data_IF_036091544322
#
_entry.id   IF_036091544322
#
_cell.length_a   1.000
_cell.length_b   1.000
_cell.length_c   1.000
_cell.angle_alpha   90.00
_cell.angle_beta   90.00
_cell.angle_gamma   90.00
#
_symmetry.space_group_name_H-M   'P 1'
#
loop_
_entity.id
_entity.type
_entity.pdbx_description
1 polymer ?
#
# COMPACT_ATOMS: atom_id res chain seq x y z
N UNK A 1 -5.37 17.02 -16.74
CA UNK A 1 -5.84 18.05 -17.54
C UNK A 1 -4.65 19.13 -17.21
N UNK A 2 -4.47 19.39 -15.92
CA UNK A 2 -3.61 20.89 -15.72
C UNK A 2 -2.04 20.44 -16.07
N UNK A 3 -1.70 19.59 -15.70
CA UNK A 3 -0.29 19.14 -16.47
C UNK A 3 0.04 18.98 -18.00
N UNK A 4 -1.33 19.30 -18.70
CA UNK A 4 -1.40 19.49 -20.32
C UNK A 4 -1.37 20.82 -20.68
N UNK A 5 -2.24 21.27 -20.25
CA UNK A 5 -1.92 23.48 -20.08
C UNK A 5 -0.93 23.63 -19.79
N UNK A 6 0.03 23.26 -18.83
CA UNK A 6 1.23 23.58 -18.24
C UNK A 6 2.33 23.57 -19.38
N UNK A 7 2.30 21.88 -20.16
CA UNK A 7 3.09 21.13 -20.89
C UNK A 7 3.25 22.10 -22.30
N UNK A 8 1.80 22.73 -22.36
CA UNK A 8 1.71 23.12 -23.86
C UNK A 8 1.98 24.82 -23.71
N UNK A 9 1.56 25.50 -22.63
CA UNK A 9 2.39 26.67 -22.37
C UNK A 9 4.02 26.89 -22.51
N UNK A 10 4.50 26.06 -21.94
CA UNK A 10 6.21 25.56 -21.97
C UNK A 10 6.59 25.23 -23.47
N UNK A 11 5.71 24.26 -24.01
CA UNK A 11 6.00 24.67 -25.43
C UNK A 11 6.06 25.67 -26.23
N UNK A 12 5.38 26.22 -26.29
CA UNK A 12 5.18 27.69 -26.97
C UNK A 12 6.14 28.48 -26.48
N UNK A 13 6.84 28.32 -25.59
CA UNK A 13 7.48 29.77 -24.81
C UNK A 13 8.74 28.83 -24.82
N UNK A 14 9.41 27.75 -25.06
CA UNK A 14 10.60 27.25 -25.57
C UNK A 14 10.62 27.64 -27.22
N UNK A 15 9.53 27.70 -27.92
CA UNK A 15 10.05 28.16 -28.96
C UNK A 15 10.28 29.44 -29.27
N UNK A 16 9.74 30.38 -28.50
CA UNK A 16 9.91 31.46 -28.21
C UNK A 16 11.56 32.20 -27.73
N UNK A 17 12.42 31.32 -27.38
CA UNK A 17 14.17 31.26 -26.96
C UNK A 17 14.47 32.44 -26.01
N UNK A 18 13.16 32.58 -25.03
CA UNK A 18 13.27 33.50 -23.86
C UNK A 18 13.19 32.72 -22.49
N UNK A 19 15.01 32.11 -21.78
CA UNK A 19 14.57 31.59 -21.06
C UNK A 19 14.99 32.93 -19.60
N UNK A 20 13.71 33.62 -19.05
CA UNK A 20 13.61 34.37 -17.70
C UNK A 20 13.34 33.35 -16.41
N UNK A 21 13.94 33.58 -15.45
CA UNK A 21 13.43 32.86 -14.31
C UNK A 21 12.31 32.34 -13.72
N UNK A 22 10.81 32.85 -14.38
CA UNK A 22 9.85 32.57 -13.94
C UNK A 22 9.39 31.27 -14.48
N UNK A 23 10.31 30.68 -15.39
CA UNK A 23 10.00 29.24 -16.13
C UNK A 23 10.49 27.96 -15.05
N UNK A 24 11.69 28.49 -14.57
CA UNK A 24 12.12 27.15 -13.76
C UNK A 24 11.32 26.80 -12.16
N UNK A 25 10.41 28.48 -12.29
CA UNK A 25 9.46 28.08 -11.43
C UNK A 25 7.96 27.28 -11.18
N UNK A 26 7.63 27.56 -12.99
CA UNK A 26 6.53 27.19 -13.53
C UNK A 26 6.86 25.68 -13.42
N UNK A 27 8.77 25.16 -14.32
CA UNK A 27 8.54 23.99 -14.28
C UNK A 27 8.60 23.11 -12.96
N UNK A 28 9.09 23.55 -11.89
CA UNK A 28 9.10 22.96 -10.39
C UNK A 28 7.76 22.70 -9.92
N UNK A 29 6.47 22.81 -10.48
CA UNK A 29 5.21 22.68 -10.29
C UNK A 29 4.80 21.43 -10.46
N UNK A 30 5.65 21.05 -12.03
CA UNK A 30 5.17 19.67 -12.29
C UNK A 30 5.29 18.28 -11.48
N UNK A 31 6.85 18.31 -10.57
CA UNK A 31 6.98 17.26 -9.25
C UNK A 31 6.44 17.64 -8.28
N UNK A 32 5.95 18.85 -8.03
CA UNK A 32 4.60 19.26 -6.73
C UNK A 32 3.20 18.61 -7.43
N UNK A 33 3.27 18.43 -8.26
CA UNK A 33 1.46 17.87 -8.71
C UNK A 33 1.77 16.38 -8.91
N UNK A 34 3.42 15.93 -9.43
CA UNK A 34 3.28 14.17 -9.66
C UNK A 34 3.22 14.37 -7.77
N UNK A 35 3.78 14.82 -6.88
CA UNK A 35 3.97 14.39 -5.20
C UNK A 35 2.41 14.48 -4.71
N UNK A 36 1.76 15.79 -5.27
CA UNK A 36 0.30 15.16 -4.74
C UNK A 36 -0.67 14.48 -5.58
N UNK A 37 -0.41 14.46 -6.35
CA UNK A 37 -1.09 13.35 -7.00
C UNK A 37 -1.42 11.53 -5.88
N UNK A 38 0.03 11.49 -5.63
CA UNK A 38 0.58 10.45 -4.77
C UNK A 38 -0.77 10.26 -4.00
N UNK A 39 -1.38 11.48 -3.35
CA UNK A 39 -2.97 11.34 -2.43
C UNK A 39 -2.41 11.07 -1.10
N UNK A 40 -3.00 11.40 -0.45
CA UNK A 40 -3.16 11.43 1.26
C UNK A 40 -3.68 9.84 1.59
N UNK A 41 -2.57 9.21 2.49
CA UNK A 41 -2.52 7.98 2.68
C UNK A 41 -3.14 7.47 3.91
N UNK A 42 -4.48 7.09 3.52
CA UNK A 42 -4.79 5.98 4.47
C UNK A 42 -5.85 4.31 3.81
N UNK A 43 -6.50 5.30 2.92
CA UNK A 43 -7.33 4.07 2.40
C UNK A 43 -6.92 3.45 0.32
N UNK A 44 -6.63 2.55 0.31
CA UNK A 44 -6.22 2.34 -0.83
C UNK A 44 -7.33 1.98 -2.12
N UNK A 45 -8.26 1.06 -1.44
CA UNK A 45 -9.65 1.06 -2.55
C UNK A 45 -10.91 1.35 -1.34
N UNK A 46 -11.96 1.60 -1.92
CA UNK A 46 -13.23 1.40 -1.17
C UNK A 46 -14.01 0.40 -1.77
N UNK A 47 -13.35 -0.48 -2.53
CA UNK A 47 -13.60 -2.09 -2.61
C UNK A 47 -12.62 -3.27 -3.40
N UNK A 48 -12.99 -4.50 -3.63
CA UNK A 48 -11.85 -4.80 -3.56
C UNK A 48 -11.33 -5.12 -5.37
N UNK A 49 -12.53 -4.61 -5.83
CA UNK A 49 -12.34 -4.50 -7.08
C UNK A 49 -11.55 -3.26 -8.00
N UNK A 50 -11.41 -2.06 -6.86
CA UNK A 50 -10.68 -0.86 -7.06
C UNK A 50 -9.05 -1.25 -7.00
N UNK A 51 -9.17 -2.55 -6.21
CA UNK A 51 -7.57 -3.23 -6.70
C UNK A 51 -7.03 -3.63 -7.32
N UNK A 52 -7.95 -4.12 -8.41
CA UNK A 52 -7.73 -5.08 -9.50
C UNK A 52 -6.92 -3.83 -10.78
N UNK A 53 -7.94 -2.65 -10.39
CA UNK A 53 -7.15 -1.33 -11.10
C UNK A 53 -5.72 -0.92 -10.73
N UNK A 54 -4.88 -1.83 -10.33
CA UNK A 54 -3.69 -1.44 -9.94
C UNK A 54 -3.06 -0.35 -11.39
N UNK A 55 -3.19 -1.06 -12.26
CA UNK A 55 -2.66 -1.62 -13.51
C UNK A 55 -3.19 0.18 -14.64
N UNK A 56 -4.32 0.48 -13.81
CA UNK A 56 -4.63 1.60 -14.29
C UNK A 56 -3.61 2.80 -13.82
N UNK A 57 -3.85 2.87 -12.45
CA UNK A 57 -2.64 3.31 -11.70
C UNK A 57 -1.58 3.57 -11.88
N UNK A 58 -1.13 2.63 -12.21
CA UNK A 58 0.26 2.22 -13.18
C UNK A 58 0.55 2.87 -14.06
N UNK A 59 -0.41 2.74 -14.96
CA UNK A 59 -0.46 3.49 -16.48
C UNK A 59 -0.35 4.89 -16.07
N UNK A 60 -1.25 5.56 -14.95
CA UNK A 60 -1.51 6.79 -14.50
C UNK A 60 0.08 7.22 -14.21
N UNK A 61 0.90 6.63 -13.45
CA UNK A 61 2.05 6.91 -12.68
C UNK A 61 2.76 6.85 -13.83
N UNK A 62 3.37 6.47 -15.23
CA UNK A 62 4.13 6.06 -16.21
C UNK A 62 3.87 7.70 -16.95
N UNK A 63 2.51 7.73 -17.47
CA UNK A 63 2.01 9.05 -18.05
C UNK A 63 2.49 10.25 -17.51
N UNK A 64 2.62 10.58 -16.17
CA UNK A 64 2.19 11.36 -15.69
C UNK A 64 3.97 11.79 -15.06
N UNK A 65 4.88 10.87 -14.78
CA UNK A 65 6.50 10.48 -14.93
C UNK A 65 6.81 11.12 -15.67
N UNK A 66 6.32 10.55 -17.43
CA UNK A 66 7.04 11.12 -18.49
C UNK A 66 6.27 12.57 -18.82
N UNK A 67 5.59 13.14 -18.22
CA UNK A 67 5.15 14.35 -18.98
C UNK A 67 5.95 15.32 -17.82
N UNK A 68 6.27 14.71 -16.47
CA UNK A 68 7.29 16.08 -15.76
C UNK A 68 8.47 15.68 -16.20
N UNK A 69 9.42 14.92 -16.65
CA UNK A 69 10.29 14.18 -16.73
C UNK A 69 10.67 15.23 -18.09
N UNK A 70 9.62 15.26 -19.93
CA UNK A 70 9.96 15.40 -20.52
C UNK A 70 9.65 17.62 -20.36
N UNK A 71 9.10 18.02 -18.90
CA UNK A 71 9.24 19.23 -18.48
C UNK A 71 10.50 19.25 -18.03
N UNK A 72 10.93 18.95 -17.06
CA UNK A 72 12.40 19.05 -16.70
C UNK A 72 13.62 18.88 -17.80
N UNK A 73 13.40 18.32 -18.55
CA UNK A 73 14.30 17.90 -19.82
C UNK A 73 14.42 19.38 -20.25
N UNK A 74 13.09 20.03 -21.03
CA UNK A 74 13.06 21.14 -20.96
C UNK A 74 13.17 22.65 -20.31
N UNK A 75 13.35 22.71 -19.06
CA UNK A 75 13.29 23.72 -17.81
C UNK A 75 14.97 23.06 -17.71
N UNK A 76 15.85 22.59 -18.50
CA UNK A 76 17.33 22.05 -17.58
C UNK A 76 18.25 23.02 -17.87
N UNK A 77 17.99 23.89 -16.62
CA UNK A 77 19.15 24.99 -16.43
C UNK A 77 20.72 25.34 -15.87
N UNK A 78 20.55 24.09 -15.40
CA UNK A 78 21.94 23.83 -14.45
C UNK A 78 22.13 24.00 -13.06
N UNK A 79 20.75 24.83 -13.03
CA UNK A 79 20.60 25.98 -11.75
C UNK A 79 20.08 24.92 -10.56
N UNK A 80 19.68 25.68 -9.42
CA UNK A 80 19.58 25.55 -8.07
C UNK A 80 18.28 24.42 -7.96
N UNK A 81 17.44 25.13 -8.89
CA UNK A 81 16.13 24.67 -9.00
C UNK A 81 16.13 23.46 -9.65
N UNK A 82 16.85 23.22 -10.99
CA UNK A 82 16.83 22.05 -11.68
C UNK A 82 17.32 20.83 -10.74
N UNK A 83 18.49 21.36 -9.08
CA UNK A 83 18.68 20.14 -8.32
C UNK A 83 17.42 19.81 -7.56
N UNK A 84 16.46 20.99 -6.74
CA UNK A 84 15.71 20.60 -6.35
C UNK A 84 14.32 19.86 -6.94
N UNK A 85 14.33 20.29 -8.37
CA UNK A 85 13.42 19.76 -8.98
C UNK A 85 13.22 17.93 -9.35
N UNK A 86 14.86 17.47 -9.58
CA UNK A 86 15.51 16.32 -9.31
C UNK A 86 15.02 15.62 -8.12
N UNK A 87 14.99 16.21 -6.89
CA UNK A 87 14.80 15.83 -5.56
C UNK A 87 13.62 15.31 -5.39
N UNK A 88 12.68 16.72 -5.99
CA UNK A 88 11.13 16.91 -5.29
C UNK A 88 10.34 15.39 -6.51
N UNK A 89 11.07 15.30 -7.22
CA UNK A 89 10.76 14.30 -8.51
C UNK A 89 10.73 12.94 -7.88
N UNK A 90 12.17 12.71 -7.51
CA UNK A 90 12.11 11.41 -6.90
C UNK A 90 11.56 10.89 -5.51
N UNK A 91 11.43 12.08 -4.54
CA UNK A 91 10.19 11.55 -3.56
C UNK A 91 8.53 11.79 -4.11
N UNK A 92 8.60 12.15 -5.11
CA UNK A 92 7.41 11.91 -5.86
C UNK A 92 6.95 10.96 -6.60
N UNK A 93 8.06 10.15 -6.76
CA UNK A 93 8.22 9.01 -7.73
C UNK A 93 7.84 7.66 -7.35
N UNK A 94 8.87 7.95 -5.70
CA UNK A 94 8.67 6.88 -4.71
C UNK A 94 7.23 6.78 -3.88
N UNK A 95 6.97 8.10 -3.81
CA UNK A 95 5.48 8.18 -2.64
C UNK A 95 4.00 7.51 -3.98
N UNK A 96 4.25 7.58 -5.14
CA UNK A 96 3.44 7.10 -5.98
C UNK A 96 3.62 6.07 -6.33
N UNK A 97 4.81 5.54 -6.38
CA UNK A 97 5.15 4.21 -6.42
C UNK A 97 4.89 3.45 -4.93
N UNK A 98 4.73 3.61 -4.21
CA UNK A 98 4.51 3.07 -3.25
C UNK A 98 3.19 2.54 -2.82
N UNK A 99 2.50 3.32 -3.44
CA UNK A 99 1.08 3.75 -3.78
C UNK A 99 0.67 2.25 -4.45
N UNK A 100 1.52 2.25 -6.00
CA UNK A 100 0.92 1.45 -7.05
C UNK A 100 1.83 0.07 -6.47
N UNK A 101 2.65 -0.02 -5.68
CA UNK A 101 3.17 -1.25 -5.04
C UNK A 101 2.01 -2.20 -3.70
N UNK A 102 1.08 -1.09 -2.90
CA UNK A 102 0.43 -1.67 -2.11
C UNK A 102 -0.28 -2.46 -2.79
N UNK A 103 -1.47 -1.81 -4.09
CA UNK A 103 -2.38 -2.13 -4.74
C UNK A 103 -1.95 -2.98 -5.28
N UNK A 104 -0.66 -3.57 -5.77
CA UNK A 104 -0.36 -4.60 -6.43
C UNK A 104 -0.16 -5.74 -5.58
N UNK A 105 0.25 -5.00 -4.52
CA UNK A 105 0.49 -6.51 -3.16
C UNK A 105 -1.12 -6.81 -2.75
N UNK A 106 -1.68 -6.03 -2.47
CA UNK A 106 -3.21 -6.91 -2.05
C UNK A 106 -4.15 -6.79 -3.30
N UNK A 107 -3.67 -6.98 -4.60
CA UNK A 107 -4.30 -7.54 -5.66
C UNK A 107 -4.40 -9.21 -5.71
N UNK A 108 -6.01 -9.74 -5.79
CA UNK A 108 -6.43 -10.76 -5.64
C UNK A 108 -5.51 -11.83 -6.02
N UNK A 109 -4.77 -11.58 -7.58
CA UNK A 109 -3.99 -12.66 -7.98
C UNK A 109 -3.02 -13.02 -6.80
N UNK A 110 -2.25 -11.62 -6.51
CA UNK A 110 -0.73 -11.74 -5.81
C UNK A 110 -1.33 -12.34 -4.34
N UNK A 111 -2.05 -11.36 -3.87
CA UNK A 111 -2.83 -12.44 -2.61
C UNK A 111 -3.53 -14.09 -2.52
N UNK A 112 -3.49 -14.22 -3.49
CA UNK A 112 -3.44 -16.02 -3.88
C UNK A 112 -1.99 -16.42 -4.36
N UNK A 113 -0.90 -16.11 -4.81
CA UNK A 113 0.20 -16.71 -5.18
C UNK A 113 1.02 -16.69 -3.80
N UNK A 114 0.32 -15.40 -2.45
CA UNK A 114 1.19 -15.74 -1.40
C UNK A 114 1.06 -16.59 -0.29
N UNK A 115 -0.22 -17.84 -0.81
CA UNK A 115 -0.82 -18.43 0.28
C UNK A 115 -0.28 -19.72 -0.32
N UNK A 116 0.83 -20.83 0.47
CA UNK A 116 0.97 -22.05 0.03
C UNK A 116 -0.31 -22.99 -0.67
N UNK A 117 0.15 -23.28 -1.60
CA UNK A 117 -0.96 -24.55 -1.98
C UNK A 117 -1.42 -25.91 -1.11
N UNK A 118 -2.77 -26.35 -1.15
CA UNK A 118 -2.83 -27.47 -0.38
C UNK A 118 -1.61 -28.60 -0.96
N UNK A 119 -1.07 -29.06 0.33
CA UNK A 119 -0.54 -30.22 -0.12
C UNK A 119 -1.31 -31.13 -0.76
N UNK A 120 -0.86 -31.74 -2.12
CA UNK A 120 -1.04 -32.33 -3.18
C UNK A 120 -2.41 -33.63 -2.96
N UNK A 121 -1.39 -34.35 -1.81
CA UNK A 121 -2.53 -35.47 -1.20
C UNK A 121 -3.79 -34.82 -1.10
N UNK A 122 -4.23 -34.01 -0.62
CA UNK A 122 -5.34 -33.54 -0.13
C UNK A 122 -6.64 -33.45 -1.30
N UNK A 123 -5.85 -32.50 -1.99
CA UNK A 123 -6.34 -31.81 -3.55
C UNK A 123 -7.04 -33.23 -4.29
N UNK A 124 -6.52 -34.35 -4.26
CA UNK A 124 -6.64 -35.66 -4.85
C UNK A 124 -7.51 -36.68 -4.46
N UNK A 125 -7.90 -36.26 -3.03
CA UNK A 125 -8.43 -36.85 -2.34
C UNK A 125 -9.73 -36.06 -2.31
N UNK A 126 -10.27 -34.82 -2.78
CA UNK A 126 -11.09 -34.36 -3.04
C UNK A 126 -11.62 -34.45 -4.71
N UNK A 127 -11.27 -34.12 -4.88
CA UNK A 127 -11.23 -34.75 -6.90
C UNK A 127 -12.05 -36.00 -6.53
N UNK A 128 -11.40 -37.16 -5.93
CA UNK A 128 -11.87 -38.51 -6.27
C UNK A 128 -12.93 -38.89 -5.84
N UNK A 129 -13.48 -37.60 -4.47
CA UNK A 129 -14.84 -37.67 -4.08
C UNK A 129 -15.77 -37.10 -5.37
N UNK A 130 -15.47 -36.05 -5.82
CA UNK A 130 -16.16 -35.20 -6.56
C UNK A 130 -16.54 -36.52 -7.89
N UNK A 131 -15.39 -36.77 -8.13
CA UNK A 131 -15.71 -37.79 -9.18
C UNK A 131 -16.61 -38.79 -8.81
N UNK A 132 -16.41 -39.55 -7.77
CA UNK A 132 -17.71 -40.78 -6.94
C UNK A 132 -18.56 -39.80 -7.05
N UNK A 133 -19.35 -38.96 -6.47
CA UNK A 133 -20.56 -38.24 -6.55
C UNK A 133 -20.89 -38.14 -8.35
N UNK A 134 -20.51 -37.69 -8.82
CA UNK A 134 -20.71 -37.76 -10.53
C UNK A 134 -20.99 -38.79 -10.90
N UNK A 135 -20.51 -39.81 -10.35
CA UNK A 135 -20.94 -41.39 -10.68
C UNK A 135 -22.23 -42.10 -10.37
N UNK A 136 -22.74 -40.48 -9.24
CA UNK A 136 -24.14 -41.46 -8.17
C UNK A 136 -23.77 -42.05 -7.22
N UNK A 137 -22.21 -42.03 -6.59
CA UNK A 137 -22.63 -42.56 -5.52
C UNK A 137 -22.84 -41.46 -4.43
N UNK A 138 -24.06 -41.98 -3.70
CA UNK A 138 -24.27 -41.29 -2.22
C UNK A 138 -23.14 -41.20 -1.23
N UNK A 139 -22.44 -40.27 -1.69
CA UNK A 139 -20.96 -40.40 -0.84
C UNK A 139 -21.42 -39.58 0.44
N UNK A 140 -21.88 -40.13 1.32
CA UNK A 140 -22.04 -39.74 3.11
C UNK A 140 -20.69 -39.47 3.41
N UNK A 141 -19.93 -38.46 3.93
CA UNK A 141 -18.60 -38.10 4.58
C UNK A 141 -18.99 -39.21 6.13
N UNK A 142 -18.80 -40.39 6.10
CA UNK A 142 -18.26 -40.64 7.60
C UNK A 142 -16.98 -41.78 7.06
N UNK A 143 -15.65 -41.20 7.43
CA UNK A 143 -14.40 -41.15 7.37
C UNK A 143 -13.88 -41.73 8.33
N UNK A 144 -14.11 -43.01 8.73
CA UNK A 144 -13.07 -43.22 10.20
C UNK A 144 -11.91 -43.70 8.94
N UNK A 145 -10.84 -42.66 9.96
CA UNK A 145 -9.30 -42.63 9.76
C UNK A 145 -8.75 -43.58 10.43
N UNK A 146 -8.42 -45.22 9.20
CA UNK A 146 -7.16 -45.30 8.97
C UNK A 146 -5.59 -44.46 9.63
N UNK A 147 -5.72 -44.73 10.74
CA UNK A 147 -4.58 -43.69 11.03
C UNK A 147 -3.29 -44.50 10.41
N UNK A 148 -2.44 -44.02 9.20
CA UNK A 148 -1.21 -44.31 8.86
C UNK A 148 -0.58 -42.82 9.21
N UNK A 149 -0.17 -42.69 10.55
CA UNK A 149 0.47 -41.52 10.84
C UNK A 149 2.17 -41.09 9.88
N UNK A 150 2.22 -40.49 9.13
CA UNK A 150 3.60 -40.30 9.17
C UNK A 150 3.66 -39.65 10.17
N UNK A 151 5.20 -39.91 10.79
CA UNK A 151 5.40 -39.47 11.95
C UNK A 151 6.26 -38.23 11.96
N UNK A 152 6.05 -37.17 11.14
CA UNK A 152 6.78 -36.13 11.03
C UNK A 152 6.08 -34.82 11.34
N UNK A 153 4.78 -34.77 11.53
CA UNK A 153 3.97 -33.29 11.96
C UNK A 153 3.43 -33.18 13.32
N UNK A 154 3.83 -34.18 14.33
CA UNK A 154 3.44 -34.52 15.77
C UNK A 154 3.82 -33.87 16.48
N UNK A 155 4.95 -33.28 16.26
CA UNK A 155 6.40 -32.46 17.25
C UNK A 155 5.88 -30.95 17.14
N UNK A 156 4.50 -29.99 16.41
CA UNK A 156 4.55 -28.74 16.83
C UNK A 156 3.30 -28.49 16.70
N UNK A 157 1.98 -29.54 17.43
CA UNK A 157 0.82 -29.39 18.38
C UNK A 157 1.58 -28.56 20.12
N UNK A 158 1.92 -27.47 20.31
CA UNK A 158 2.44 -27.26 21.15
C UNK A 158 1.06 -28.35 22.47
N UNK A 159 2.00 -28.53 23.25
CA UNK A 159 1.63 -29.40 24.96
C UNK A 159 0.28 -28.18 25.48
N UNK A 160 0.29 -27.17 24.83
CA UNK A 160 -0.16 -25.63 25.74
C UNK A 160 -1.89 -25.60 26.12
N UNK A 161 -2.53 -26.70 25.53
CA UNK A 161 -3.30 -26.61 25.74
C UNK A 161 -4.84 -27.02 26.94
N UNK A 162 -4.15 -26.96 27.83
CA UNK A 162 -4.68 -27.31 29.36
C UNK A 162 -4.94 -25.88 29.88
N UNK A 163 -5.83 -25.27 29.95
CA UNK A 163 -6.21 -23.66 30.69
C UNK A 163 -5.89 -22.83 29.50
N UNK A 164 -7.11 -21.79 29.13
CA UNK A 164 -6.99 -21.50 28.27
C UNK A 164 -7.48 -19.69 29.39
N UNK A 165 -6.67 -18.81 29.85
CA UNK A 165 -7.07 -17.77 30.54
C UNK A 165 -7.54 -16.32 29.92
N UNK A 166 -7.75 -15.13 30.42
CA UNK A 166 -8.12 -14.35 29.63
C UNK A 166 -7.01 -13.39 28.48
N UNK A 167 -6.56 -14.21 27.94
CA UNK A 167 -5.53 -13.40 26.60
C UNK A 167 -5.10 -14.29 25.66
N UNK A 168 -5.51 -15.04 25.23
CA UNK A 168 -5.04 -15.70 24.21
C UNK A 168 -5.84 -15.84 23.32
N UNK A 169 -7.25 -14.96 22.75
CA UNK A 169 -7.62 -14.83 21.73
C UNK A 169 -6.52 -14.41 20.51
N UNK A 170 -5.90 -13.23 20.89
CA UNK A 170 -4.67 -13.34 19.45
C UNK A 170 -4.70 -14.41 18.88
N UNK A 171 -3.85 -15.06 19.67
CA UNK A 171 -2.92 -16.14 19.57
C UNK A 171 -3.63 -17.13 18.66
N UNK A 172 -5.26 -17.60 18.78
CA UNK A 172 -5.96 -18.01 18.52
C UNK A 172 -6.28 -17.78 16.96
N UNK A 173 -6.77 -16.19 17.10
CA UNK A 173 -6.82 -15.80 15.39
C UNK A 173 -6.05 -15.92 15.26
N UNK A 174 -4.65 -15.78 15.45
CA UNK A 174 -3.26 -15.85 14.63
C UNK A 174 -3.27 -17.23 13.83
N UNK A 175 -3.66 -18.34 14.91
CA UNK A 175 -3.65 -19.78 14.23
C UNK A 175 -4.53 -19.86 13.05
N UNK A 176 -5.82 -19.69 13.45
CA UNK A 176 -6.57 -19.42 12.36
C UNK A 176 -6.75 -18.86 11.07
N UNK A 177 -5.59 -17.42 10.98
CA UNK A 177 -5.24 -16.70 10.27
C UNK A 177 -4.97 -17.33 8.83
N UNK A 178 -4.61 -18.13 8.60
CA UNK A 178 -3.93 -18.47 7.31
C UNK A 178 -5.45 -19.34 6.73
N UNK A 179 -6.43 -20.28 7.46
CA UNK A 179 -7.67 -20.73 7.26
C UNK A 179 -8.62 -19.75 6.50
N UNK A 180 -8.66 -18.75 6.93
CA UNK A 180 -9.52 -17.61 6.86
C UNK A 180 -9.14 -16.97 5.41
N UNK A 181 -7.51 -16.61 5.38
CA UNK A 181 -7.00 -15.87 4.33
C UNK A 181 -7.38 -16.90 2.59
N UNK A 182 -7.28 -18.10 2.75
CA UNK A 182 -7.42 -18.91 1.61
C UNK A 182 -9.02 -19.07 1.67
N UNK A 183 -9.81 -18.95 2.79
CA UNK A 183 -11.66 -18.41 2.52
C UNK A 183 -11.67 -17.11 1.51
N UNK A 184 -10.98 -15.78 1.86
CA UNK A 184 -11.25 -14.41 1.05
C UNK A 184 -10.34 -14.77 0.11
N UNK A 185 -9.20 -15.72 -0.50
CA UNK A 185 -8.27 -16.12 -1.91
C UNK A 185 -9.68 -16.58 -2.52
N UNK A 186 -10.42 -17.17 -2.67
CA UNK A 186 -11.37 -17.89 -3.04
C UNK A 186 -10.68 -19.38 -3.19
N UNK A 187 -9.87 -20.09 -2.28
CA UNK A 187 -9.24 -20.76 -2.32
C UNK A 187 -9.96 -21.97 -1.73
N UNK A 188 -9.88 -23.08 -2.43
CA UNK A 188 -10.28 -24.72 -1.82
C UNK A 188 -9.39 -24.48 -0.08
N UNK A 189 -10.63 -24.56 1.04
CA UNK A 189 -10.02 -24.89 2.65
C UNK A 189 -9.28 -26.17 2.77
N UNK A 190 -8.45 -26.05 3.43
CA UNK A 190 -7.81 -27.90 3.76
C UNK A 190 -8.91 -28.76 4.52
N UNK A 191 -9.09 -30.34 4.07
CA UNK A 191 -10.07 -30.59 5.05
C UNK A 191 -9.59 -29.90 6.65
N UNK A 192 -8.24 -30.83 6.94
CA UNK A 192 -7.64 -30.87 8.01
C UNK A 192 -7.65 -29.63 8.92
N UNK A 193 -7.82 -27.90 8.10
CA UNK A 193 -7.75 -26.75 8.93
C UNK A 193 -9.28 -26.68 9.29
N UNK A 194 -10.41 -27.15 8.45
CA UNK A 194 -11.43 -27.18 8.52
C UNK A 194 -12.24 -27.92 9.84
N UNK A 195 -11.84 -28.63 9.98
CA UNK A 195 -11.85 -29.88 11.18
C UNK A 195 -11.38 -29.42 12.38
N UNK A 196 -10.15 -28.74 12.09
CA UNK A 196 -9.50 -27.76 13.84
C UNK A 196 -9.94 -26.75 13.99
N UNK A 197 -10.64 -25.99 13.16
CA UNK A 197 -11.78 -25.14 13.54
C UNK A 197 -12.89 -25.60 14.61
N UNK A 198 -13.30 -26.42 13.79
CA UNK A 198 -14.59 -27.16 14.38
C UNK A 198 -14.20 -27.50 15.37
N UNK A 199 -13.45 -28.11 15.83
CA UNK A 199 -13.26 -29.13 17.12
C UNK A 199 -12.62 -28.12 18.02
N UNK A 200 -12.19 -26.78 17.60
CA UNK A 200 -12.43 -25.35 19.19
C UNK A 200 -13.72 -25.24 18.97
N UNK A 201 -14.12 -24.60 18.48
CA UNK A 201 -15.64 -24.18 18.21
C UNK A 201 -16.88 -24.87 19.25
N UNK A 202 -16.56 -26.34 18.84
CA UNK A 202 -17.97 -27.34 19.35
C UNK A 202 -17.40 -27.91 20.71
N UNK A 203 -16.06 -27.00 21.24
CA UNK A 203 -15.77 -27.43 22.76
C UNK A 203 -16.54 -26.52 24.19
N UNK A 204 -16.64 -27.12 24.85
CA UNK A 204 -17.59 -26.93 25.48
C UNK A 204 -17.17 -25.54 26.79
N UNK A 205 -15.88 -25.55 26.71
CA UNK A 205 -15.01 -24.07 27.10
C UNK A 205 -15.35 -22.97 26.07
N UNK A 206 -15.95 -22.95 24.50
CA UNK A 206 -16.44 -21.77 24.08
C UNK A 206 -17.30 -21.40 23.81
N UNK A 207 -17.15 -20.03 24.33
CA UNK A 207 -18.67 -18.78 24.53
C UNK A 207 -18.39 -18.51 23.78
N UNK A 208 -19.70 -18.05 22.85
CA UNK A 208 -20.24 -17.29 22.04
C UNK A 208 -19.83 -15.74 22.03
N UNK A 209 -19.47 -15.34 23.38
CA UNK A 209 -18.68 -13.62 23.17
C UNK A 209 -17.36 -13.83 22.65
N UNK A 210 -16.18 -15.07 23.16
CA UNK A 210 -14.97 -15.22 22.78
C UNK A 210 -14.94 -15.48 21.58
N UNK A 211 -16.03 -16.56 20.79
CA UNK A 211 -15.79 -16.99 19.52
C UNK A 211 -16.32 -15.63 18.66
N UNK A 212 -17.30 -14.94 18.89
CA UNK A 212 -17.28 -13.23 17.78
C UNK A 212 -16.27 -12.53 18.06
N UNK A 213 -15.37 -12.17 19.73
CA UNK A 213 -13.89 -11.68 19.66
C UNK A 213 -13.59 -12.32 18.75
N UNK A 214 -12.70 -13.47 18.62
CA UNK A 214 -11.81 -14.07 17.51
C UNK A 214 -11.99 -13.52 16.50
N UNK A 215 -13.56 -13.99 15.58
CA UNK A 215 -13.55 -13.30 14.62
C UNK A 215 -13.96 -12.31 14.15
N UNK A 216 -13.99 -11.52 15.04
CA UNK A 216 -13.77 -9.66 14.97
C UNK A 216 -12.35 -9.34 14.80
N UNK A 217 -11.47 -9.70 15.40
CA UNK A 217 -9.79 -9.68 15.51
C UNK A 217 -9.33 -10.39 13.52
N UNK A 218 -9.79 -11.86 13.61
CA UNK A 218 -9.62 -11.91 12.17
C UNK A 218 -9.87 -11.21 10.94
N UNK A 219 -11.62 -10.80 10.98
CA UNK A 219 -12.12 -9.70 10.25
C UNK A 219 -11.41 -8.70 10.23
N UNK A 220 -10.44 -8.46 11.48
CA UNK A 220 -9.91 -6.89 11.49
C UNK A 220 -8.52 -7.39 10.75
N UNK A 221 -7.91 -8.05 11.18
CA UNK A 221 -6.52 -8.76 10.20
C UNK A 221 -6.61 -9.07 8.77
N UNK A 222 -7.60 -9.53 8.27
CA UNK A 222 -7.94 -9.40 7.15
C UNK A 222 -8.18 -7.99 6.48
N UNK A 223 -9.04 -6.87 7.01
CA UNK A 223 -9.36 -5.93 6.34
C UNK A 223 -8.16 -5.21 6.13
N UNK A 224 -7.15 -5.23 7.58
CA UNK A 224 -5.96 -4.65 7.11
C UNK A 224 -5.21 -5.03 6.23
N UNK A 225 -5.23 -6.26 6.03
CA UNK A 225 -4.63 -7.25 5.14
C UNK A 225 -4.69 -6.50 3.77
N UNK A 226 -5.86 -6.77 3.22
CA UNK A 226 -6.51 -6.37 2.03
C UNK A 226 -7.04 -5.00 1.31
N UNK A 227 -7.59 -4.01 2.58
CA UNK A 227 -7.90 -2.78 2.53
C UNK A 227 -7.28 -1.58 2.91
N UNK A 228 -6.49 -1.95 4.13
CA UNK A 228 -5.41 -0.63 4.74
C UNK A 228 -3.86 -1.08 4.12
N UNK A 229 -2.89 0.27 3.91
CA UNK A 229 -1.87 0.30 3.18
C UNK A 229 -0.83 -0.41 4.69
N UNK A 230 -1.37 -0.76 5.91
CA UNK A 230 -0.86 -0.95 7.06
C UNK A 230 0.21 -2.01 7.27
N UNK A 231 0.20 -2.69 6.52
CA UNK A 231 1.45 -3.93 6.38
C UNK A 231 2.57 -3.24 5.49
N UNK A 232 2.24 -2.11 4.97
CA UNK A 232 3.67 -2.02 4.17
C UNK A 232 4.14 -0.28 4.61
N UNK A 233 2.96 0.27 5.23
CA UNK A 233 3.53 1.96 6.17
C UNK A 233 4.08 0.87 8.04
N UNK A 234 3.44 0.09 7.92
CA UNK A 234 4.58 -0.38 9.44
C UNK A 234 5.89 -0.83 8.96
N UNK A 235 5.99 -1.65 8.21
CA UNK A 235 7.06 -2.11 7.67
C UNK A 235 8.41 -0.78 8.12
N UNK A 236 9.42 -1.43 8.72
CA UNK A 236 10.91 -0.27 8.66
C UNK A 236 10.96 0.41 7.76
N UNK A 237 11.31 -0.20 6.39
CA UNK A 237 10.93 0.52 4.93
C UNK A 237 10.14 1.61 4.72
N UNK A 238 8.63 1.45 4.82
CA UNK A 238 8.06 2.62 4.83
C UNK A 238 8.05 3.72 5.72
N UNK A 239 8.49 3.02 7.34
CA UNK A 239 8.81 4.42 8.05
C UNK A 239 10.02 4.97 7.72
N UNK A 240 11.28 4.10 7.33
CA UNK A 240 12.38 4.91 6.90
C UNK A 240 11.96 6.21 5.60
N UNK A 241 11.21 5.38 4.55
CA UNK A 241 10.56 6.25 3.26
C UNK A 241 9.93 7.05 4.08
N UNK A 242 9.01 7.68 5.05
CA UNK A 242 8.36 8.58 5.67
C UNK A 242 9.40 10.00 6.14
N UNK A 243 10.30 9.41 7.09
CA UNK A 243 11.65 10.11 7.54
C UNK A 243 12.22 10.85 6.34
N UNK A 244 12.76 10.13 5.44
CA UNK A 244 13.40 10.22 4.39
C UNK A 244 12.66 11.53 3.32
N UNK A 245 11.38 11.21 3.57
CA UNK A 245 10.58 12.34 2.73
C UNK A 245 10.58 13.37 3.08
N UNK A 246 9.90 13.71 4.71
CA UNK A 246 10.04 14.71 5.31
C UNK A 246 11.40 15.54 5.30
N UNK A 247 12.22 15.09 5.65
CA UNK A 247 13.54 15.94 5.20
C UNK A 247 13.58 16.10 4.30
N UNK A 248 13.54 15.49 3.20
CA UNK A 248 14.19 15.88 1.76
C UNK A 248 12.65 17.39 1.21
N UNK A 249 11.67 17.08 1.87
CA UNK A 249 10.95 18.27 1.55
C UNK A 249 11.13 19.11 2.65
N UNK A 250 11.51 19.04 3.29
CA UNK A 250 12.20 20.30 4.74
C UNK A 250 12.74 20.33 4.28
N UNK A 251 14.04 20.00 3.35
CA UNK A 251 15.42 20.90 3.20
C UNK A 251 15.21 21.70 1.81
N UNK A 252 14.15 20.78 1.07
CA UNK A 252 13.81 22.19 0.01
C UNK A 252 12.81 23.16 0.66
N UNK A 253 12.59 23.38 1.21
CA UNK A 253 11.32 24.42 2.08
C UNK A 253 12.53 25.18 2.33
N UNK A 254 13.60 24.99 3.17
CA UNK A 254 14.45 25.86 3.75
C UNK A 254 15.02 26.39 2.36
N UNK A 255 15.26 25.42 1.84
CA UNK A 255 16.54 26.18 0.31
C UNK A 255 15.77 27.14 -0.76
N UNK A 256 14.10 27.08 -0.95
CA UNK A 256 13.51 28.01 -1.24
C UNK A 256 13.21 29.26 -0.29
N UNK A 257 13.02 29.05 0.89
CA UNK A 257 13.04 30.06 1.86
C UNK A 257 14.07 30.76 1.91
N UNK A 258 15.28 30.50 1.78
CA UNK A 258 16.79 31.01 1.93
C UNK A 258 16.51 31.69 0.97
N UNK A 259 16.67 30.90 -0.51
CA UNK A 259 16.86 31.78 -1.47
C UNK A 259 16.16 33.00 -2.07
N UNK A 260 14.87 32.71 -1.63
CA UNK A 260 13.70 33.79 -1.39
C UNK A 260 14.44 35.58 -0.09
N UNK A 261 14.64 34.76 1.19
CA UNK A 261 15.32 35.76 2.07
C UNK A 261 16.44 36.51 1.49
N UNK A 262 17.48 35.86 0.63
CA UNK A 262 18.66 36.67 0.29
C UNK A 262 18.24 37.48 -0.93
N UNK A 263 16.88 37.16 -1.84
CA UNK A 263 16.99 38.20 -3.13
C UNK A 263 15.98 39.05 -2.99
N UNK A 264 15.31 39.06 -1.54
CA UNK A 264 14.20 40.17 -0.98
C UNK A 264 15.51 41.29 -0.47
N UNK A 265 16.27 40.95 -0.07
CA UNK A 265 17.03 41.64 0.06
C UNK A 265 18.34 42.63 -0.92
N UNK A 266 17.83 41.72 -1.90
CA UNK A 266 18.66 42.88 -3.28
C UNK A 266 17.81 43.36 -4.44
N UNK A 267 16.40 44.01 -4.09
CA UNK A 267 15.72 44.72 -4.67
C UNK A 267 14.51 44.47 -5.28
N UNK A 268 13.21 45.31 -5.43
CA UNK A 268 11.61 44.80 -5.82
C UNK A 268 11.54 44.26 -7.48
N UNK A 269 10.77 43.79 -7.20
CA UNK A 269 10.35 43.21 -9.29
C UNK A 269 8.97 42.60 -8.46
N UNK A 270 7.48 43.19 -8.85
CA UNK A 270 6.48 42.68 -8.11
C UNK A 270 5.39 41.92 -8.89
N UNK A 271 5.83 41.47 -10.45
CA UNK A 271 5.46 40.26 -11.33
C UNK A 271 5.80 38.59 -10.47
N UNK A 272 7.14 38.75 -9.94
CA UNK A 272 7.42 37.15 -9.54
C UNK A 272 6.92 36.89 -8.10
N UNK A 273 6.16 37.69 -7.53
CA UNK A 273 5.64 37.34 -6.04
C UNK A 273 4.55 36.17 -5.88
N UNK A 274 3.95 36.57 -6.95
CA UNK A 274 2.32 35.66 -6.61
C UNK A 274 3.50 34.11 -6.96
N UNK A 275 4.28 33.56 -7.99
CA UNK A 275 4.01 31.98 -8.19
C UNK A 275 5.69 31.70 -7.14
N UNK A 276 5.78 32.89 -6.65
CA UNK A 276 7.05 32.56 -5.15
C UNK A 276 6.20 32.13 -4.10
N UNK A 277 4.85 33.09 -4.09
CA UNK A 277 4.14 32.47 -2.65
C UNK A 277 3.30 31.25 -2.97
N UNK A 278 3.24 31.05 -4.03
CA UNK A 278 2.41 30.03 -4.72
C UNK A 278 3.10 28.78 -4.17
N UNK A 279 4.14 28.90 -4.49
CA UNK A 279 5.04 27.93 -4.48
C UNK A 279 5.52 27.41 -2.62
N UNK A 280 5.94 28.37 -1.95
CA UNK A 280 5.99 28.49 -0.64
C UNK A 280 5.14 27.81 0.10
N UNK A 281 3.36 27.96 -0.20
CA UNK A 281 2.49 27.42 0.28
C UNK A 281 2.06 25.81 -0.20
N UNK A 282 1.99 25.46 -1.25
CA UNK A 282 2.38 24.25 -1.74
C UNK A 282 3.52 23.31 -0.98
N UNK A 283 4.33 23.90 -0.82
CA UNK A 283 5.58 23.26 -0.36
C UNK A 283 5.03 22.99 1.45
N UNK A 284 4.66 24.40 2.15
CA UNK A 284 4.02 24.27 3.14
C UNK A 284 2.82 22.97 3.64
N UNK A 285 2.18 23.10 2.19
CA UNK A 285 1.07 22.03 2.52
C UNK A 285 1.42 21.07 2.64
N UNK A 286 2.63 20.46 1.64
CA UNK A 286 2.70 19.43 1.57
C UNK A 286 3.54 18.90 3.03
N UNK A 287 4.02 19.61 3.67
CA UNK A 287 4.94 19.26 4.78
C UNK A 287 4.27 19.15 5.90
N UNK A 288 2.81 19.67 6.14
CA UNK A 288 2.06 19.85 7.37
C UNK A 288 1.39 18.37 6.81
N UNK A 289 0.71 18.28 5.39
CA UNK A 289 -0.08 16.96 5.13
C UNK A 289 1.45 16.05 5.82
N UNK A 290 2.17 15.41 5.01
CA UNK A 290 3.30 14.36 5.82
C UNK A 290 2.81 14.34 7.20
N UNK A 291 3.49 16.01 8.29
CA UNK A 291 3.42 15.81 9.59
C UNK A 291 2.28 15.13 10.02
N UNK A 292 1.31 15.33 9.45
CA UNK A 292 -0.11 14.69 9.99
C UNK A 292 -0.19 13.40 9.47
N UNK A 293 0.20 12.79 8.93
CA UNK A 293 0.49 11.40 8.32
C UNK A 293 1.24 10.54 9.34
N UNK A 294 2.25 11.09 9.45
CA UNK A 294 3.32 11.02 10.56
C UNK A 294 2.88 10.95 11.79
N UNK A 295 1.97 11.54 12.53
CA UNK A 295 1.64 12.07 13.79
C UNK A 295 0.37 10.62 13.56
N UNK A 296 -0.54 10.35 12.58
CA UNK A 296 -1.30 9.68 12.93
C UNK A 296 -0.65 7.91 12.50
N UNK A 297 0.49 7.78 12.80
CA UNK A 297 0.87 6.51 12.55
C UNK A 297 1.60 6.39 14.11
N UNK A 298 2.22 7.32 14.57
CA UNK A 298 2.60 7.48 15.83
C UNK A 298 1.65 7.31 16.73
N UNK A 299 0.20 7.95 16.49
CA UNK A 299 -1.12 7.57 17.95
C UNK A 299 -1.65 6.05 17.63
N UNK A 300 -1.28 5.25 16.72
CA UNK A 300 -2.12 4.12 15.86
C UNK A 300 -0.65 2.89 16.71
#
# INVERSE_FOLDING_TARGET
MATGILSNNLGEIYRKDSFGPEYELLAFWAPMMLLHLGGIDAITAYSLEDNELWKRHSFGLVSQAMTTMYIFILAWTRSLFSLLFVVMFYVGLVKYGERVWVLYWASDNKFRDSIPDIPSSESKVVEECRLKQLEGYHVTPHQTLEVDVPSHLTNSIPSSLECFPDGNELLAAYEFLEMVKRLFADLVMGFQDGYASRSIFENDAMCASKAFRIIEIELGLIYDLRYTKAKIVYSAWGIAGRFIGIFLTLIVLLMVSLHETIRVTEKHRHHSEIDRTITLVLLAASLLVELWAFLQLILS
#
